data_IF_074923075831
#
_entry.id   IF_074923075831
#
_cell.length_a   1.000
_cell.length_b   1.000
_cell.length_c   1.000
_cell.angle_alpha   90.00
_cell.angle_beta   90.00
_cell.angle_gamma   90.00
#
_symmetry.space_group_name_H-M   'P 1'
#
loop_
_entity.id
_entity.type
_entity.pdbx_description
1 polymer ?
#
# COMPACT_ATOMS: atom_id res chain seq x y z
N UNK A 1 -10.00 13.41 0.05
CA UNK A 1 -9.06 13.82 -0.77
C UNK A 1 -8.46 12.22 -0.90
N UNK A 2 -7.83 12.50 -2.51
CA UNK A 2 -7.21 10.78 -3.01
C UNK A 2 -6.10 10.87 -3.35
N UNK A 3 -5.32 9.46 -2.81
CA UNK A 3 -3.71 9.26 -3.67
C UNK A 3 -4.02 8.27 -3.99
N UNK A 4 -3.95 7.75 -5.61
CA UNK A 4 -3.81 6.34 -6.20
C UNK A 4 -3.32 5.92 -6.59
N UNK A 5 -2.02 6.64 -5.60
CA UNK A 5 -0.47 5.95 -5.87
C UNK A 5 0.50 5.89 -4.95
N UNK A 6 0.55 5.05 -3.65
CA UNK A 6 1.28 4.92 -2.59
C UNK A 6 1.88 3.58 -1.95
N UNK A 7 2.78 3.97 -1.77
CA UNK A 7 3.58 2.97 -1.21
C UNK A 7 3.69 2.37 0.27
N UNK A 8 2.34 2.05 1.02
CA UNK A 8 2.47 2.17 2.17
C UNK A 8 3.27 1.14 3.19
N UNK A 9 3.32 0.05 2.23
CA UNK A 9 4.42 -0.97 2.94
C UNK A 9 5.96 -0.24 2.99
N UNK A 10 6.46 0.42 2.40
CA UNK A 10 7.67 1.13 2.58
C UNK A 10 8.33 2.42 3.60
N UNK A 11 7.08 2.84 4.44
CA UNK A 11 7.55 3.82 4.64
C UNK A 11 7.52 2.86 6.61
N UNK A 12 8.82 4.14 7.18
CA UNK A 12 9.38 3.24 8.89
C UNK A 12 8.28 2.89 9.88
N UNK A 13 6.78 3.18 10.04
CA UNK A 13 5.93 2.81 10.31
C UNK A 13 4.17 2.72 9.55
N UNK A 14 4.17 1.74 8.88
CA UNK A 14 3.22 1.62 8.16
C UNK A 14 2.25 1.40 8.59
N UNK A 15 1.58 1.06 9.85
CA UNK A 15 0.07 1.34 10.46
C UNK A 15 -0.04 2.27 11.24
N UNK A 16 1.18 3.50 11.11
CA UNK A 16 0.78 4.88 11.82
C UNK A 16 -0.08 5.27 10.48
N UNK A 17 0.62 4.98 9.61
CA UNK A 17 0.31 5.75 7.72
C UNK A 17 -1.10 5.38 7.91
N UNK A 18 -1.50 4.01 7.95
CA UNK A 18 -2.81 3.68 7.50
C UNK A 18 -4.03 4.20 8.68
N UNK A 19 -3.40 4.47 10.14
CA UNK A 19 -4.20 4.83 10.60
C UNK A 19 -4.60 6.32 10.58
N UNK A 20 -3.46 7.30 10.07
CA UNK A 20 -3.82 8.70 9.71
C UNK A 20 -4.80 8.87 8.41
N UNK A 21 -4.45 8.07 7.06
CA UNK A 21 -4.89 7.77 6.38
C UNK A 21 -6.85 7.33 6.80
N UNK A 22 -6.82 6.80 7.59
CA UNK A 22 -8.50 6.47 8.31
C UNK A 22 -8.85 7.56 8.76
N UNK A 23 -8.43 8.29 9.91
CA UNK A 23 -8.83 9.50 10.48
C UNK A 23 -8.59 10.73 9.25
N UNK A 24 -8.35 10.89 8.70
CA UNK A 24 -8.70 12.16 7.86
C UNK A 24 -9.23 11.60 6.87
N UNK A 25 -10.21 9.96 6.69
CA UNK A 25 -10.76 9.81 5.25
C UNK A 25 -10.35 9.78 4.14
N UNK A 26 -9.29 9.31 3.52
CA UNK A 26 -8.47 9.31 2.44
C UNK A 26 -9.24 8.13 1.83
N UNK A 27 -8.84 8.46 0.65
CA UNK A 27 -9.38 7.06 -0.18
C UNK A 27 -7.57 6.97 -0.69
N UNK A 28 -6.99 5.59 -0.42
CA UNK A 28 -5.89 5.47 -0.61
C UNK A 28 -5.78 4.26 -1.96
N UNK A 29 -4.56 4.25 -3.34
CA UNK A 29 -4.44 3.20 -3.86
C UNK A 29 -3.30 2.76 -3.19
N UNK A 30 -3.19 1.94 -2.21
CA UNK A 30 -1.53 1.18 -2.08
C UNK A 30 -0.72 0.23 -2.76
N UNK A 31 0.06 0.68 -3.52
CA UNK A 31 0.76 0.12 -4.67
C UNK A 31 1.74 -1.09 -3.78
N UNK A 32 2.25 -2.50 -4.38
CA UNK A 32 3.23 -2.82 -3.53
C UNK A 32 4.46 -2.76 -5.13
N UNK A 33 5.92 -3.05 -4.33
CA UNK A 33 6.93 -3.06 -5.49
C UNK A 33 7.34 -4.00 -6.10
N UNK A 34 6.67 -5.41 -5.31
CA UNK A 34 6.74 -7.08 -6.02
C UNK A 34 5.55 -7.55 -5.46
N UNK A 35 5.27 -8.67 -6.19
CA UNK A 35 4.44 -9.50 -6.41
C UNK A 35 3.94 -10.06 -4.85
N UNK A 36 5.55 -10.19 -4.15
CA UNK A 36 5.72 -11.21 -2.38
C UNK A 36 4.84 -10.25 -2.04
N UNK A 37 5.37 -8.64 -2.07
CA UNK A 37 4.65 -8.21 -0.50
C UNK A 37 3.28 -8.11 -0.50
N UNK A 38 2.29 -8.36 -1.72
CA UNK A 38 0.89 -7.78 -1.94
C UNK A 38 0.03 -8.61 -0.56
N UNK A 39 0.27 -10.27 0.18
CA UNK A 39 -0.37 -10.39 1.16
C UNK A 39 0.00 -9.97 2.40
N UNK A 40 0.63 -9.64 2.41
CA UNK A 40 1.36 -8.43 3.62
C UNK A 40 0.92 -6.97 4.05
N UNK A 41 1.06 -6.42 2.44
CA UNK A 41 0.62 -5.01 2.48
C UNK A 41 -0.89 -4.99 2.26
N UNK A 42 -1.88 -6.14 2.10
CA UNK A 42 -3.23 -6.54 2.41
C UNK A 42 -3.45 -6.36 3.87
N UNK A 43 -2.57 -7.13 4.33
CA UNK A 43 -3.06 -7.24 5.71
C UNK A 43 -3.10 -5.69 6.27
N UNK A 44 -2.13 -4.83 6.07
CA UNK A 44 -1.89 -3.77 6.55
C UNK A 44 -2.85 -2.70 6.91
N UNK A 45 -3.78 -2.88 5.23
CA UNK A 45 -4.86 -2.08 5.42
C UNK A 45 -6.10 -2.85 5.63
N UNK A 46 -5.99 -4.14 6.48
CA UNK A 46 -7.06 -4.58 6.23
C UNK A 46 -8.10 -4.10 7.16
N UNK A 47 -9.56 -4.21 6.56
CA UNK A 47 -10.63 -3.58 7.78
C UNK A 47 -11.31 -1.78 7.34
N UNK A 48 -10.09 -1.27 6.07
CA UNK A 48 -10.24 -0.15 5.82
C UNK A 48 -10.62 -0.18 4.03
N UNK A 49 -12.37 -0.18 3.98
CA UNK A 49 -13.02 -0.05 2.55
C UNK A 49 -12.44 1.22 2.04
N UNK A 50 -11.76 2.32 2.56
CA UNK A 50 -11.38 3.37 1.35
C UNK A 50 -9.41 3.09 0.87
N UNK A 51 -9.27 1.71 1.61
CA UNK A 51 -7.61 1.72 1.25
C UNK A 51 -7.55 0.39 0.71
N UNK A 52 -7.55 0.42 -1.03
CA UNK A 52 -7.13 -0.51 -1.55
C UNK A 52 -5.75 -1.40 -1.99
N UNK A 53 -5.20 -2.15 -2.08
CA UNK A 53 -3.85 -2.89 -2.57
C UNK A 53 -3.79 -3.22 -4.22
N UNK A 54 -2.56 -2.52 -4.56
CA UNK A 54 -2.84 -3.13 -5.87
C UNK A 54 -1.55 -3.94 -5.52
N UNK A 55 -1.44 -5.10 -6.85
CA UNK A 55 -0.17 -5.99 -7.06
C UNK A 55 0.66 -5.49 -8.03
N UNK A 56 2.07 -5.38 -7.54
CA UNK A 56 3.00 -4.27 -8.80
C UNK A 56 4.28 -5.60 -8.90
N UNK A 57 4.45 -5.25 -9.69
CA UNK A 57 5.69 -5.50 -10.19
C UNK A 57 6.85 -4.73 -10.31
N UNK A 58 7.81 -3.75 -9.72
CA UNK A 58 8.04 -2.57 -10.25
C UNK A 58 9.50 -2.94 -11.27
N UNK A 59 9.62 -1.97 -12.25
CA UNK A 59 10.50 -2.49 -13.75
C UNK A 59 11.64 -2.73 -13.41
N UNK A 60 12.20 -1.59 -11.92
CA UNK A 60 13.74 -1.80 -11.77
C UNK A 60 13.78 -3.13 -11.03
N UNK A 61 12.35 -4.20 -10.33
CA UNK A 61 13.20 -5.16 -9.62
C UNK A 61 12.86 -6.13 -10.67
N UNK A 62 11.90 -6.17 -12.09
CA UNK A 62 12.14 -7.38 -12.75
C UNK A 62 13.17 -8.08 -13.93
N UNK A 63 14.19 -7.12 -13.61
CA UNK A 63 15.50 -7.62 -14.10
C UNK A 63 15.94 -8.30 -12.91
N UNK A 64 15.81 -8.35 -11.74
CA UNK A 64 16.32 -9.14 -10.71
C UNK A 64 15.80 -10.75 -10.64
N UNK A 65 15.02 -11.28 -11.71
CA UNK A 65 14.55 -12.15 -11.62
C UNK A 65 14.24 -12.74 -12.44
#
# INVERSE_FOLDING_TARGET
>A
MIDMHCHLDLYPAPHKVVNSCRQKNMYVLSVTTTPRAWSGTKMLVNGNDRINTSLGLHPQLAHER
#
